data_IF_637528814701
#
_entry.id   IF_637528814701
#
_cell.length_a   1.000
_cell.length_b   1.000
_cell.length_c   1.000
_cell.angle_alpha   90.00
_cell.angle_beta   90.00
_cell.angle_gamma   90.00
#
_symmetry.space_group_name_H-M   'P 1'
#
loop_
_entity.id
_entity.type
_entity.pdbx_description
1 polymer ?
#
# COMPACT_ATOMS: atom_id res chain seq x y z
N UNK A 1 58.18 -12.13 27.61
CA UNK A 1 58.16 -11.27 25.83
C UNK A 1 56.52 -11.52 25.33
N UNK A 2 55.97 -10.34 25.37
CA UNK A 2 55.03 -10.31 24.60
C UNK A 2 54.72 -9.92 23.71
N UNK A 3 54.23 -10.63 22.75
CA UNK A 3 53.63 -10.36 21.17
C UNK A 3 52.41 -9.45 20.91
N UNK A 4 53.03 -8.40 20.32
CA UNK A 4 51.09 -7.72 20.26
C UNK A 4 50.43 -8.61 18.93
N UNK A 5 48.93 -8.84 19.35
CA UNK A 5 47.72 -9.43 18.56
C UNK A 5 47.65 -7.88 17.52
N UNK A 6 48.19 -8.39 16.02
CA UNK A 6 47.31 -7.74 15.18
C UNK A 6 45.65 -7.47 15.33
N UNK A 7 45.39 -6.18 15.20
CA UNK A 7 44.08 -5.80 15.51
C UNK A 7 43.10 -5.72 13.48
N UNK A 8 42.95 -6.83 13.27
CA UNK A 8 41.94 -6.86 12.01
C UNK A 8 41.08 -5.81 12.00
N UNK A 9 40.81 -4.54 11.77
CA UNK A 9 39.96 -3.85 11.65
C UNK A 9 39.51 -3.78 9.99
N UNK A 10 38.35 -4.29 9.96
CA UNK A 10 37.36 -4.88 9.24
C UNK A 10 36.90 -3.29 8.68
N UNK A 11 37.79 -2.31 7.82
CA UNK A 11 37.14 -1.12 7.36
C UNK A 11 35.69 -1.44 6.41
N UNK A 12 34.38 -1.12 7.48
CA UNK A 12 33.39 -0.87 6.48
C UNK A 12 33.79 -0.46 5.35
N UNK A 13 33.32 -0.68 3.93
CA UNK A 13 33.48 0.23 2.68
C UNK A 13 32.55 0.08 2.49
N UNK A 14 32.63 2.27 3.42
CA UNK A 14 32.02 3.03 2.95
C UNK A 14 31.42 3.30 0.93
N UNK A 15 30.63 2.69 0.77
CA UNK A 15 30.78 2.66 -1.19
C UNK A 15 30.08 4.21 -1.05
N UNK A 16 31.26 4.69 -1.92
CA UNK A 16 31.19 5.88 -2.38
C UNK A 16 29.89 5.59 -3.12
N UNK A 17 28.80 6.72 -2.91
CA UNK A 17 27.83 7.11 -3.97
C UNK A 17 28.23 7.31 -5.20
N UNK A 18 28.55 6.80 -6.32
CA UNK A 18 28.38 6.77 -7.82
C UNK A 18 27.06 7.25 -8.42
N UNK A 19 26.94 8.45 -8.90
CA UNK A 19 25.42 8.54 -8.97
C UNK A 19 24.80 7.86 -9.80
N UNK A 20 23.94 6.81 -9.49
CA UNK A 20 23.14 5.92 -10.10
C UNK A 20 22.41 6.66 -11.65
N UNK A 21 22.44 6.00 -12.15
CA UNK A 21 21.84 5.86 -13.97
C UNK A 21 21.52 5.08 -14.11
N UNK A 22 20.72 5.26 -14.99
CA UNK A 22 20.02 4.48 -16.13
C UNK A 22 18.75 3.29 -14.76
N UNK A 23 19.07 1.76 -15.38
CA UNK A 23 17.84 1.09 -15.00
C UNK A 23 17.97 1.22 -13.10
N UNK A 24 19.06 0.91 -12.63
CA UNK A 24 19.44 1.01 -11.12
C UNK A 24 18.77 2.45 -10.96
N UNK A 25 18.94 3.65 -10.70
CA UNK A 25 18.58 4.55 -10.94
C UNK A 25 16.65 4.69 -10.71
N UNK A 26 16.25 4.30 -11.70
CA UNK A 26 14.94 4.04 -12.05
C UNK A 26 14.21 2.70 -11.13
N UNK A 27 14.87 1.59 -10.76
CA UNK A 27 14.51 1.07 -9.62
C UNK A 27 13.98 1.42 -8.09
N UNK A 28 15.98 2.17 -7.96
CA UNK A 28 15.68 2.81 -6.67
C UNK A 28 14.42 3.73 -6.62
N UNK A 29 14.41 4.89 -7.54
CA UNK A 29 13.01 6.10 -7.42
C UNK A 29 12.06 4.76 -7.27
N UNK A 30 11.50 3.55 -7.85
CA UNK A 30 10.06 2.98 -8.25
C UNK A 30 10.67 2.56 -6.17
N UNK A 31 11.27 2.17 -6.32
CA UNK A 31 11.16 1.43 -4.66
C UNK A 31 10.61 3.04 -3.46
N UNK A 32 11.65 3.93 -3.45
CA UNK A 32 11.40 5.32 -2.64
C UNK A 32 9.47 5.18 -2.97
N UNK A 33 9.38 5.54 -4.08
CA UNK A 33 7.96 5.56 -4.68
C UNK A 33 6.18 4.91 -3.86
N UNK A 34 6.85 3.28 -4.26
CA UNK A 34 6.02 2.61 -4.09
C UNK A 34 6.03 3.17 -1.82
N UNK A 35 6.75 2.90 -1.03
CA UNK A 35 6.77 3.32 0.37
C UNK A 35 6.00 4.98 0.45
N UNK A 36 6.35 5.85 -0.54
CA UNK A 36 5.09 6.90 -0.64
C UNK A 36 3.87 7.15 -0.41
N UNK A 37 3.46 5.92 -1.39
CA UNK A 37 2.36 5.47 -2.51
C UNK A 37 1.84 4.65 -0.78
N UNK A 38 2.37 4.02 -0.39
CA UNK A 38 1.67 2.76 0.64
C UNK A 38 2.09 4.14 1.71
N UNK A 39 2.38 4.79 1.88
CA UNK A 39 2.17 5.88 3.35
C UNK A 39 0.69 6.92 3.34
N UNK A 40 0.77 7.17 1.53
CA UNK A 40 -0.27 7.94 1.29
C UNK A 40 -1.64 7.12 1.63
N UNK A 41 -1.49 5.41 1.07
CA UNK A 41 -2.70 4.54 1.26
C UNK A 41 -3.14 4.37 2.64
N UNK A 42 -2.49 4.26 3.85
CA UNK A 42 -2.52 4.13 5.22
C UNK A 42 -3.21 5.57 5.58
N UNK A 43 -3.18 6.54 5.43
CA UNK A 43 -3.48 8.08 5.56
C UNK A 43 -4.85 7.72 4.94
N UNK A 44 -5.20 7.94 3.51
CA UNK A 44 -6.49 7.37 3.06
C UNK A 44 -7.10 6.45 4.01
N UNK A 45 -6.81 5.04 4.27
CA UNK A 45 -7.78 4.28 4.62
C UNK A 45 -8.16 4.63 6.26
N UNK A 46 -7.32 5.14 7.00
CA UNK A 46 -7.87 5.56 8.28
C UNK A 46 -8.42 6.90 8.47
N UNK A 47 -8.39 8.06 7.42
CA UNK A 47 -9.85 8.54 6.75
C UNK A 47 -10.60 8.16 6.71
N UNK A 48 -11.09 7.25 5.57
CA UNK A 48 -12.23 6.52 5.37
C UNK A 48 -12.81 6.00 6.22
N UNK A 49 -12.12 5.46 7.39
CA UNK A 49 -12.32 4.77 8.36
C UNK A 49 -13.19 5.01 9.18
N UNK A 50 -13.00 6.45 9.27
CA UNK A 50 -13.51 7.57 10.66
C UNK A 50 -15.49 7.91 9.85
N UNK A 51 -14.99 8.01 8.83
CA UNK A 51 -16.21 8.20 7.36
C UNK A 51 -17.19 7.21 7.54
N UNK A 52 -16.34 5.98 7.34
CA UNK A 52 -17.59 4.73 7.92
C UNK A 52 -18.18 4.72 8.95
N UNK A 53 -16.85 4.62 10.14
CA UNK A 53 -17.81 4.70 11.74
C UNK A 53 -19.24 5.65 11.87
N UNK A 54 -18.56 7.22 11.34
CA UNK A 54 -19.93 7.69 11.29
C UNK A 54 -21.35 7.45 10.39
N UNK A 55 -21.03 6.99 9.39
CA UNK A 55 -21.91 6.00 8.66
C UNK A 55 -22.89 5.00 8.94
N UNK A 56 -21.94 4.02 9.91
CA UNK A 56 -22.53 3.40 10.65
C UNK A 56 -23.71 3.90 11.89
N UNK A 57 -22.56 4.85 12.49
CA UNK A 57 -23.81 5.37 13.38
C UNK A 57 -24.54 5.87 13.45
N UNK A 58 -24.69 6.84 12.33
CA UNK A 58 -25.65 7.55 12.25
C UNK A 58 -26.97 6.36 11.74
N UNK A 59 -26.63 5.44 11.14
CA UNK A 59 -27.51 4.10 10.75
C UNK A 59 -28.04 3.70 11.97
N UNK A 60 -27.25 3.52 13.08
CA UNK A 60 -27.81 3.13 13.98
C UNK A 60 -28.90 3.70 14.85
N UNK A 61 -28.51 5.26 14.56
CA UNK A 61 -29.51 5.97 15.17
C UNK A 61 -30.72 6.03 14.69
N UNK A 62 -30.28 6.22 13.07
CA UNK A 62 -32.03 6.05 12.80
C UNK A 62 -33.01 4.91 12.64
N UNK A 63 -32.34 4.00 12.87
CA UNK A 63 -32.79 2.44 12.97
C UNK A 63 -33.62 2.59 14.58
N UNK A 64 -32.60 3.37 15.25
CA UNK A 64 -33.11 3.50 16.99
C UNK A 64 -34.57 4.18 16.84
N UNK A 65 -34.64 5.28 16.37
CA UNK A 65 -35.33 6.28 16.35
C UNK A 65 -36.99 5.69 15.63
N UNK A 66 -36.45 5.01 15.02
CA UNK A 66 -37.83 4.71 13.67
C UNK A 66 -38.52 3.61 14.95
N UNK A 67 -37.79 2.53 15.63
CA UNK A 67 -38.14 1.79 16.49
C UNK A 67 -38.90 2.46 17.81
N UNK A 68 -38.50 3.52 18.05
CA UNK A 68 -38.90 4.09 19.20
C UNK A 68 -40.26 5.18 18.50
N UNK A 69 -40.61 5.31 17.59
CA UNK A 69 -41.68 5.74 16.85
C UNK A 69 -41.67 7.45 16.59
N UNK A 70 -40.11 7.89 17.12
CA UNK A 70 -39.86 9.13 16.56
C UNK A 70 -39.69 9.61 15.49
N UNK A 71 -39.97 10.63 14.67
CA UNK A 71 -39.89 11.05 13.34
C UNK A 71 -38.73 11.38 12.44
N UNK A 72 -37.90 10.25 11.48
CA UNK A 72 -36.54 10.85 11.43
C UNK A 72 -36.56 11.99 11.30
N UNK A 73 -35.80 12.86 11.75
CA UNK A 73 -34.90 14.58 11.30
C UNK A 73 -34.11 14.60 10.19
N UNK A 74 -34.98 15.63 9.19
CA UNK A 74 -34.34 15.66 8.07
C UNK A 74 -32.76 16.07 7.75
N UNK A 75 -32.57 16.83 9.22
CA UNK A 75 -30.57 16.88 9.00
C UNK A 75 -29.98 15.58 9.00
N UNK A 76 -30.20 14.18 9.20
CA UNK A 76 -29.58 13.13 9.35
C UNK A 76 -29.52 12.72 7.99
N UNK A 77 -30.60 12.62 7.30
CA UNK A 77 -30.45 12.41 5.82
C UNK A 77 -28.97 13.14 5.33
N UNK A 78 -29.20 14.52 5.23
CA UNK A 78 -28.34 15.44 4.60
C UNK A 78 -26.71 15.23 5.49
N UNK A 79 -26.92 14.63 6.91
CA UNK A 79 -25.69 14.39 7.26
C UNK A 79 -24.89 13.14 6.99
N UNK A 80 -25.96 11.87 6.50
CA UNK A 80 -25.65 10.47 5.88
C UNK A 80 -25.25 11.01 4.71
N UNK A 81 -25.75 11.62 3.63
CA UNK A 81 -25.41 11.84 2.38
C UNK A 81 -23.75 13.03 2.19
N UNK A 82 -23.83 13.58 3.15
CA UNK A 82 -22.18 14.06 3.00
C UNK A 82 -21.63 13.05 3.75
N UNK A 83 -21.52 12.10 4.72
CA UNK A 83 -20.18 10.98 4.79
C UNK A 83 -20.45 10.21 3.58
N UNK A 84 -21.29 9.52 3.13
CA UNK A 84 -21.13 8.37 1.95
C UNK A 84 -20.31 9.28 0.74
N UNK A 85 -20.90 10.91 0.56
CA UNK A 85 -20.09 11.52 -0.69
C UNK A 85 -18.67 11.61 -0.15
N UNK A 86 -18.01 12.13 1.10
CA UNK A 86 -16.59 11.84 1.78
C UNK A 86 -16.41 10.63 1.46
N UNK A 87 -16.68 9.53 1.43
CA UNK A 87 -15.99 7.91 1.44
C UNK A 87 -15.79 7.74 0.28
N UNK A 88 -17.15 8.15 -0.57
CA UNK A 88 -16.62 8.39 -2.13
C UNK A 88 -15.79 8.94 -2.14
N UNK A 89 -14.38 10.20 -1.94
CA UNK A 89 -14.14 10.78 -2.57
C UNK A 89 -12.31 10.31 -1.63
N UNK A 90 -12.55 9.72 -0.70
CA UNK A 90 -11.76 8.67 -0.37
C UNK A 90 -11.33 7.60 -1.26
N UNK A 91 -12.04 6.86 -1.82
CA UNK A 91 -11.87 5.46 -2.46
C UNK A 91 -11.44 6.03 -3.77
N UNK A 92 -11.57 6.99 -4.19
CA UNK A 92 -11.57 7.77 -5.69
C UNK A 92 -10.04 8.39 -5.18
N UNK A 93 -9.82 9.00 -4.58
CA UNK A 93 -7.94 9.19 -4.02
C UNK A 93 -7.02 8.06 -4.05
N UNK A 94 -8.03 6.75 -3.75
CA UNK A 94 -7.48 5.31 -3.50
C UNK A 94 -7.28 5.00 -4.84
N UNK A 95 -7.97 5.23 -5.08
CA UNK A 95 -8.23 4.37 -6.74
C UNK A 95 -7.17 5.23 -7.42
N UNK A 96 -6.66 6.47 -7.50
CA UNK A 96 -5.75 6.96 -8.14
C UNK A 96 -4.45 6.19 -7.43
N UNK A 97 -4.34 6.01 -6.16
CA UNK A 97 -2.95 5.84 -5.76
C UNK A 97 -2.70 4.10 -6.52
N UNK A 98 -3.90 3.34 -6.30
CA UNK A 98 -3.41 1.83 -6.96
C UNK A 98 -2.92 2.59 -8.45
N UNK A 99 -3.48 3.78 -9.53
CA UNK A 99 -3.75 3.67 -10.93
C UNK A 99 -1.94 4.17 -10.52
N UNK A 100 -0.95 4.98 -9.54
CA UNK A 100 -0.02 5.31 -9.51
C UNK A 100 0.81 4.25 -9.12
N UNK A 101 0.31 2.80 -8.62
CA UNK A 101 1.17 1.77 -7.83
C UNK A 101 1.22 0.60 -9.58
N UNK A 102 0.35 0.86 -10.19
CA UNK A 102 0.21 0.31 -11.63
C UNK A 102 1.48 1.11 -12.19
N UNK A 103 1.85 2.17 -12.64
CA UNK A 103 2.65 2.69 -13.40
C UNK A 103 3.83 2.49 -12.95
N UNK A 104 4.41 2.38 -11.36
CA UNK A 104 5.34 1.32 -10.91
C UNK A 104 5.75 0.39 -11.78
N UNK A 105 4.90 -0.95 -11.42
CA UNK A 105 4.57 -2.12 -11.74
C UNK A 105 5.31 -1.68 -13.55
N UNK A 106 4.64 -1.10 -14.56
CA UNK A 106 4.51 -0.81 -16.18
C UNK A 106 6.40 -0.45 -15.80
N UNK A 107 6.73 0.53 -15.29
CA UNK A 107 8.32 1.10 -15.43
C UNK A 107 9.41 0.22 -15.24
N UNK A 108 8.90 -0.86 -14.07
CA UNK A 108 9.40 -1.80 -13.58
C UNK A 108 10.06 -2.76 -14.59
N UNK A 109 8.65 -3.25 -15.46
CA UNK A 109 8.91 -4.41 -16.40
C UNK A 109 9.12 -3.62 -17.60
N UNK A 110 9.39 -2.80 -17.85
CA UNK A 110 9.90 -1.85 -19.02
C UNK A 110 11.61 -1.79 -18.48
N UNK A 111 11.94 -1.86 -17.15
CA UNK A 111 13.53 -1.78 -16.77
C UNK A 111 13.79 -3.49 -17.05
N UNK A 112 12.99 -4.05 -16.75
CA UNK A 112 13.12 -6.10 -17.34
C UNK A 112 13.44 -6.36 -18.55
N UNK A 113 12.77 -6.29 -19.25
CA UNK A 113 12.27 -5.94 -20.74
C UNK A 113 13.67 -5.36 -21.50
N UNK A 114 14.66 -4.00 -20.81
CA UNK A 114 15.19 -3.09 -21.40
C UNK A 114 16.59 -4.27 -20.94
N UNK A 115 16.68 -4.95 -19.62
CA UNK A 115 17.80 -5.98 -19.08
C UNK A 115 17.72 -7.02 -20.30
N UNK A 116 16.59 -7.93 -19.97
CA UNK A 116 16.59 -9.39 -21.43
C UNK A 116 17.02 -8.66 -22.93
N UNK A 117 17.04 -7.35 -23.17
CA UNK A 117 17.48 -6.99 -24.18
C UNK A 117 18.76 -7.05 -24.58
N UNK A 118 19.58 -6.22 -23.53
CA UNK A 118 20.97 -6.19 -23.21
C UNK A 118 21.54 -7.24 -22.80
N UNK A 119 21.03 -8.25 -21.85
CA UNK A 119 22.07 -9.35 -21.52
C UNK A 119 21.34 -10.78 -21.65
N UNK A 120 20.40 -10.73 -22.63
CA UNK A 120 19.89 -12.13 -22.67
C UNK A 120 18.84 -12.59 -21.54
N UNK A 121 18.45 -13.75 -21.71
CA UNK A 121 17.28 -14.68 -21.50
C UNK A 121 18.02 -14.97 -19.53
N UNK A 122 19.28 -15.06 -19.91
CA UNK A 122 20.09 -15.03 -18.46
C UNK A 122 20.11 -14.04 -17.42
N UNK A 123 20.37 -12.26 -18.14
CA UNK A 123 20.27 -11.58 -17.39
C UNK A 123 21.53 -10.85 -16.84
N UNK A 124 21.49 -9.99 -16.28
CA UNK A 124 22.92 -9.51 -15.71
C UNK A 124 23.62 -10.59 -14.61
N UNK A 125 25.21 -10.49 -14.99
CA UNK A 125 25.81 -11.82 -14.38
C UNK A 125 26.04 -11.04 -12.59
N UNK A 126 25.62 -9.74 -12.66
CA UNK A 126 25.94 -8.78 -11.49
C UNK A 126 24.86 -7.87 -11.12
N UNK A 127 23.98 -8.57 -10.00
CA UNK A 127 22.77 -7.59 -9.45
C UNK A 127 22.78 -5.91 -9.69
N UNK A 128 21.70 -5.01 -10.12
CA UNK A 128 21.82 -3.99 -9.60
C UNK A 128 22.03 -3.61 -8.82
N UNK A 129 21.80 -4.01 -7.31
CA UNK A 129 21.80 -4.03 -6.20
C UNK A 129 22.71 -5.11 -5.44
N UNK A 130 22.21 -5.30 -4.53
CA UNK A 130 22.41 -6.66 -3.55
C UNK A 130 22.27 -8.29 -3.98
N UNK A 131 21.47 -8.45 -4.03
CA UNK A 131 21.11 -10.03 -4.50
C UNK A 131 19.97 -10.20 -5.36
N UNK A 132 19.18 -9.06 -5.82
CA UNK A 132 17.83 -9.15 -6.47
C UNK A 132 18.14 -9.05 -7.88
N UNK A 133 17.55 -9.91 -8.54
CA UNK A 133 17.57 -9.86 -9.84
C UNK A 133 16.12 -8.61 -10.69
N UNK A 134 16.47 -8.18 -11.77
CA UNK A 134 14.88 -7.24 -11.94
C UNK A 134 13.67 -7.71 -12.31
N UNK A 135 13.83 -9.14 -12.47
CA UNK A 135 12.56 -10.07 -12.63
C UNK A 135 11.94 -9.83 -11.07
N UNK A 136 12.75 -10.26 -9.88
CA UNK A 136 12.25 -10.36 -8.45
C UNK A 136 11.60 -8.76 -8.08
N UNK A 137 12.28 -7.92 -8.24
CA UNK A 137 11.54 -6.21 -8.60
C UNK A 137 10.36 -6.61 -8.83
N UNK A 138 10.35 -6.80 -10.31
CA UNK A 138 8.55 -6.76 -10.87
C UNK A 138 8.07 -7.51 -10.67
N UNK A 139 8.36 -8.88 -10.16
CA UNK A 139 7.38 -10.00 -9.25
C UNK A 139 7.11 -9.25 -8.04
N UNK A 140 7.85 -8.77 -7.21
CA UNK A 140 7.33 -8.05 -5.78
C UNK A 140 6.59 -6.75 -5.93
N UNK A 141 6.85 -5.90 -6.88
CA UNK A 141 6.25 -4.95 -7.33
C UNK A 141 4.23 -5.61 -7.82
N UNK A 142 4.72 -6.57 -8.42
CA UNK A 142 3.09 -7.28 -9.10
C UNK A 142 2.31 -7.73 -7.72
N UNK A 143 3.15 -8.89 -6.75
CA UNK A 143 2.53 -8.97 -5.76
C UNK A 143 1.98 -8.39 -4.76
N UNK A 144 2.51 -7.02 -4.44
CA UNK A 144 1.94 -5.46 -4.12
C UNK A 144 0.81 -5.08 -4.76
N UNK A 145 1.40 -5.04 -6.04
CA UNK A 145 0.01 -4.39 -6.75
C UNK A 145 -1.65 -4.92 -6.07
N UNK A 146 -1.27 -6.18 -6.56
CA UNK A 146 -2.42 -7.15 -6.54
C UNK A 146 -3.22 -7.14 -5.16
N UNK A 147 -2.24 -7.55 -3.97
CA UNK A 147 -3.07 -7.31 -2.67
C UNK A 147 -3.74 -5.95 -2.39
N UNK A 148 -3.11 -4.59 -2.96
CA UNK A 148 -3.56 -3.48 -2.78
C UNK A 148 -5.52 -3.47 -3.73
N UNK A 149 -4.72 -3.81 -4.95
CA UNK A 149 -6.38 -4.09 -5.76
C UNK A 149 -7.19 -4.71 -5.15
N UNK A 150 -7.45 -5.93 -4.66
CA UNK A 150 -8.07 -6.80 -3.77
C UNK A 150 -8.86 -5.92 -2.58
N UNK A 151 -7.70 -5.24 -1.99
CA UNK A 151 -8.30 -4.51 -0.64
C UNK A 151 -9.42 -3.16 -1.21
N UNK A 152 -9.11 -2.17 -2.48
CA UNK A 152 -9.37 -1.64 -2.94
C UNK A 152 -10.87 -1.89 -3.60
N UNK A 153 -11.14 -3.59 -4.04
CA UNK A 153 -12.09 -3.70 -4.29
C UNK A 153 -13.46 -4.19 -3.33
N UNK A 154 -12.46 -4.42 -2.06
CA UNK A 154 -13.72 -4.80 -0.83
C UNK A 154 -13.69 -3.56 -0.09
N UNK A 155 -13.17 -2.63 -0.32
CA UNK A 155 -13.37 -1.11 0.12
C UNK A 155 -14.38 -0.29 -0.56
N UNK A 156 -14.74 -0.53 -1.89
CA UNK A 156 -15.13 -0.18 -2.80
C UNK A 156 -17.16 -0.97 -2.53
N UNK A 157 -16.69 -2.36 -2.13
CA UNK A 157 -17.93 -3.09 -1.94
C UNK A 157 -18.58 -2.68 -1.18
N UNK A 158 -17.57 -2.07 0.50
CA UNK A 158 -18.19 -1.73 1.43
C UNK A 158 -18.75 0.15 1.33
N UNK A 159 -18.11 0.36 0.59
CA UNK A 159 -18.82 1.68 0.42
C UNK A 159 -20.47 1.73 -0.37
N UNK A 160 -20.32 1.00 -1.34
CA UNK A 160 -22.03 0.18 -1.63
C UNK A 160 -22.77 -0.27 -0.84
N UNK A 161 -22.92 -0.69 0.00
CA UNK A 161 -23.44 -1.65 0.83
C UNK A 161 -23.93 -0.95 2.50
N UNK A 162 -22.56 0.06 2.97
CA UNK A 162 -22.39 0.45 4.19
C UNK A 162 -23.68 1.26 4.96
N UNK A 163 -24.01 2.12 4.29
CA UNK A 163 -25.10 3.41 4.21
C UNK A 163 -26.63 2.34 4.01
N UNK A 164 -27.08 1.25 3.32
CA UNK A 164 -27.36 0.62 2.85
C UNK A 164 -28.04 -0.53 4.16
N UNK A 165 -27.10 -0.91 4.95
CA UNK A 165 -27.01 -2.07 5.77
C UNK A 165 -27.74 -1.12 7.19
N UNK A 166 -28.45 -2.31 7.51
CA UNK A 166 -29.58 -2.44 8.66
C UNK A 166 -29.27 -2.74 9.75
N UNK A 167 -28.53 -3.94 9.76
CA UNK A 167 -28.17 -5.27 11.16
C UNK A 167 -26.75 -4.42 11.22
N UNK A 168 -26.79 -4.12 12.75
CA UNK A 168 -25.80 -3.75 13.06
C UNK A 168 -24.34 -4.86 13.53
N UNK A 169 -24.48 -6.26 13.46
CA UNK A 169 -23.32 -6.79 13.09
C UNK A 169 -22.61 -6.89 11.46
N UNK A 170 -23.30 -6.78 10.79
CA UNK A 170 -22.70 -6.40 9.44
C UNK A 170 -22.19 -5.34 8.96
N UNK A 171 -22.55 -3.96 10.13
CA UNK A 171 -21.96 -2.84 10.29
C UNK A 171 -20.46 -3.02 10.85
N UNK A 172 -20.37 -3.85 11.83
CA UNK A 172 -19.41 -4.00 12.47
C UNK A 172 -18.04 -4.80 11.27
N UNK A 173 -18.65 -5.63 10.73
CA UNK A 173 -18.14 -6.78 10.05
C UNK A 173 -17.31 -5.55 9.02
N UNK A 174 -18.23 -5.26 8.31
CA UNK A 174 -17.34 -3.77 7.34
C UNK A 174 -16.63 -3.18 8.02
N UNK A 175 -16.49 -2.40 9.27
CA UNK A 175 -15.38 -1.53 9.59
C UNK A 175 -13.91 -2.31 10.45
N UNK A 176 -14.60 -3.44 10.71
CA UNK A 176 -13.43 -4.76 11.03
C UNK A 176 -12.23 -4.69 9.77
N UNK A 177 -13.13 -5.16 8.81
CA UNK A 177 -12.44 -5.69 7.57
C UNK A 177 -12.14 -4.17 6.85
N UNK A 178 -12.71 -2.75 6.84
CA UNK A 178 -12.07 -1.73 6.60
C UNK A 178 -10.58 -1.47 7.06
N UNK A 179 -10.89 -1.64 8.93
CA UNK A 179 -9.11 -1.54 9.80
C UNK A 179 -8.51 -2.24 9.39
N UNK A 180 -8.06 -3.64 9.32
CA UNK A 180 -7.71 -4.88 9.43
C UNK A 180 -6.80 -4.86 7.90
N UNK A 181 -7.83 -4.28 7.17
CA UNK A 181 -7.38 -4.60 5.52
C UNK A 181 -6.73 -6.22 5.17
N UNK A 182 -7.77 -7.19 5.01
CA UNK A 182 -7.40 -8.76 4.90
C UNK A 182 -6.92 -8.95 3.96
N UNK A 183 -6.91 -7.94 2.67
CA UNK A 183 -5.96 -8.48 1.49
C UNK A 183 -4.37 -7.84 1.45
N UNK A 184 -4.38 -7.01 2.59
CA UNK A 184 -2.86 -6.44 2.87
C UNK A 184 -2.13 -7.38 4.05
N UNK A 185 -1.92 -8.64 3.46
CA UNK A 185 -1.35 -9.56 4.40
C UNK A 185 0.17 -9.17 4.95
N UNK A 186 0.55 -9.17 6.37
CA UNK A 186 1.86 -8.73 6.57
C UNK A 186 2.58 -9.06 5.96
N UNK A 187 2.83 -10.25 4.91
CA UNK A 187 4.03 -10.71 3.79
C UNK A 187 4.19 -9.36 2.83
N UNK A 188 2.80 -8.89 2.31
CA UNK A 188 3.08 -7.67 1.42
C UNK A 188 3.53 -6.54 2.10
N UNK A 189 3.83 -6.09 3.56
CA UNK A 189 4.69 -5.16 3.92
C UNK A 189 5.89 -5.58 4.30
N UNK A 190 6.29 -6.97 4.37
CA UNK A 190 7.52 -7.32 4.22
C UNK A 190 8.22 -7.42 3.17
N UNK A 191 7.32 -7.74 2.00
CA UNK A 191 7.92 -7.71 0.77
C UNK A 191 8.35 -6.01 0.68
N UNK A 192 7.49 -4.87 0.25
CA UNK A 192 7.72 -3.72 0.65
C UNK A 192 9.25 -3.32 1.59
N UNK A 193 9.25 -3.97 2.47
CA UNK A 193 10.14 -3.89 3.82
C UNK A 193 11.62 -4.47 3.11
N UNK A 194 11.63 -5.46 1.69
CA UNK A 194 12.39 -5.87 1.49
C UNK A 194 12.76 -5.14 0.19
N UNK A 195 12.35 -4.68 -0.59
CA UNK A 195 12.52 -4.33 -1.32
C UNK A 195 13.13 -3.10 -1.22
N UNK A 196 12.82 -2.45 0.42
CA UNK A 196 13.22 -0.97 0.33
C UNK A 196 15.10 -1.53 0.94
N UNK A 197 15.10 -2.31 1.94
CA UNK A 197 16.48 -3.00 2.00
C UNK A 197 17.34 -3.24 0.56
N UNK A 198 16.57 -4.19 -0.26
CA UNK A 198 17.74 -4.48 -1.58
C UNK A 198 18.12 -3.01 -1.98
N UNK A 199 17.38 -2.05 -2.19
CA UNK A 199 17.69 -0.76 -3.27
C UNK A 199 18.65 0.06 -2.11
N UNK A 200 18.61 -0.14 -1.06
CA UNK A 200 19.51 0.40 0.10
C UNK A 200 18.84 1.92 0.94
N UNK A 201 17.55 1.34 0.73
CA UNK A 201 16.68 2.82 1.96
C UNK A 201 16.66 2.43 3.28
N UNK A 202 16.82 1.29 3.78
CA UNK A 202 16.80 0.35 4.89
C UNK A 202 18.55 -0.24 5.06
N UNK A 203 18.98 -0.10 6.11
CA UNK A 203 19.84 -0.64 6.73
C UNK A 203 19.83 -2.34 6.43
N UNK A 204 21.14 -3.08 6.10
CA UNK A 204 21.33 -4.34 6.43
C UNK A 204 21.52 -4.61 8.24
#
# INVERSE_FOLDING_TARGET
>A
MEGPADDVTVRSANRKCSALTGSARKTKDNAADWHNLMIKWDKLSEEGFNMAANIANLRRTQSDQLQAGTPPPGAGAAELQHECSGLQDVIDKMAAVLTKMKRLVTSQRGVRELEEFQFGGEGRKVPLFHSWTTKQFEDSSCVLLEAFGQELRLKQAILQELAHTTTSDLCMVYLTCWLHQPFIPPQARLTLEALLLETGHRLL
#
